data_IF_604546894253
#
_entry.id   IF_604546894253
#
_cell.length_a   1.000
_cell.length_b   1.000
_cell.length_c   1.000
_cell.angle_alpha   90.00
_cell.angle_beta   90.00
_cell.angle_gamma   90.00
#
_symmetry.space_group_name_H-M   'P 1'
#
loop_
_entity.id
_entity.type
_entity.pdbx_description
1 polymer ?
#
# COMPACT_ATOMS: atom_id res chain seq x y z
N UNK A 1 18.07 -6.41 -47.19
CA UNK A 1 16.78 -6.22 -46.51
C UNK A 1 16.44 -7.31 -45.22
N UNK A 2 16.48 -6.66 -44.54
CA UNK A 2 16.91 -7.17 -42.96
C UNK A 2 15.11 -7.37 -42.05
N UNK A 3 15.12 -8.65 -42.22
CA UNK A 3 13.38 -8.99 -40.95
C UNK A 3 13.82 -8.81 -39.89
N UNK A 4 12.95 -8.35 -39.11
CA UNK A 4 13.11 -7.62 -37.86
C UNK A 4 12.39 -8.90 -37.21
N UNK A 5 13.22 -9.41 -36.30
CA UNK A 5 13.15 -10.97 -35.20
C UNK A 5 12.20 -10.26 -34.43
N UNK A 6 10.81 -10.49 -34.04
CA UNK A 6 9.75 -10.11 -32.82
C UNK A 6 10.81 -11.27 -32.09
N UNK A 7 11.01 -10.51 -30.81
CA UNK A 7 11.52 -11.18 -29.86
C UNK A 7 10.04 -11.19 -29.03
N UNK A 8 9.44 -12.45 -29.09
CA UNK A 8 8.41 -12.71 -28.19
C UNK A 8 9.23 -13.42 -26.74
N UNK A 9 9.21 -12.22 -26.16
CA UNK A 9 9.44 -12.49 -24.50
C UNK A 9 7.96 -13.41 -24.06
N UNK A 10 8.16 -14.22 -24.16
CA UNK A 10 6.91 -14.83 -23.41
C UNK A 10 7.51 -14.62 -21.50
N UNK A 11 6.43 -14.18 -21.23
CA UNK A 11 6.65 -13.32 -19.92
C UNK A 11 5.63 -14.79 -19.26
N UNK A 12 7.00 -15.42 -18.14
CA UNK A 12 6.04 -16.78 -17.40
C UNK A 12 4.89 -15.88 -16.68
N UNK A 13 4.19 -16.37 -16.38
CA UNK A 13 2.86 -16.27 -15.72
C UNK A 13 3.12 -15.75 -14.64
N UNK A 14 3.55 -14.31 -13.91
CA UNK A 14 3.94 -13.98 -12.81
C UNK A 14 2.65 -14.33 -11.48
N UNK A 15 3.46 -15.06 -10.56
CA UNK A 15 2.69 -15.03 -9.47
C UNK A 15 2.23 -13.60 -8.75
N UNK A 16 1.05 -13.96 -8.06
CA UNK A 16 0.88 -12.49 -7.57
C UNK A 16 1.65 -11.87 -6.57
N UNK A 17 2.58 -12.88 -5.76
CA UNK A 17 3.19 -12.62 -4.68
C UNK A 17 4.40 -11.88 -5.31
N UNK A 18 4.89 -12.39 -6.15
CA UNK A 18 6.04 -11.78 -7.32
C UNK A 18 5.54 -10.51 -7.97
N UNK A 19 4.48 -10.03 -7.87
CA UNK A 19 3.57 -8.74 -8.86
C UNK A 19 3.42 -7.92 -7.44
N UNK A 20 2.79 -8.32 -6.51
CA UNK A 20 3.53 -7.84 -5.32
C UNK A 20 4.82 -7.21 -4.43
N UNK A 21 5.46 -7.79 -4.65
CA UNK A 21 7.00 -7.56 -4.41
C UNK A 21 7.86 -6.19 -5.44
N UNK A 22 7.39 -6.94 -6.79
CA UNK A 22 8.00 -5.38 -7.94
C UNK A 22 7.16 -4.68 -7.89
N UNK A 23 6.08 -4.81 -7.60
CA UNK A 23 5.18 -3.07 -7.36
C UNK A 23 5.87 -2.39 -5.86
N UNK A 24 6.19 -3.20 -4.67
CA UNK A 24 6.97 -2.54 -3.67
C UNK A 24 8.05 -1.82 -4.29
N UNK A 25 8.73 -2.60 -4.90
CA UNK A 25 10.35 -1.92 -5.52
C UNK A 25 9.97 -1.08 -6.53
N UNK A 26 9.24 -0.89 -6.88
CA UNK A 26 8.58 -0.13 -8.05
C UNK A 26 8.39 1.89 -7.49
N UNK A 27 7.59 1.24 -6.01
CA UNK A 27 7.13 2.46 -5.33
C UNK A 27 8.22 2.80 -4.19
N UNK A 28 9.18 1.86 -3.83
CA UNK A 28 9.85 2.17 -2.64
C UNK A 28 10.48 3.24 -2.58
N UNK A 29 11.01 4.05 -4.18
CA UNK A 29 11.79 5.58 -3.94
C UNK A 29 10.67 6.85 -3.56
N UNK A 30 9.27 6.35 -4.29
CA UNK A 30 8.60 7.81 -3.84
C UNK A 30 8.10 7.29 -2.46
N UNK A 31 7.79 6.24 -1.84
CA UNK A 31 7.71 5.95 -0.57
C UNK A 31 8.81 6.46 0.47
N UNK A 32 9.54 6.23 0.20
CA UNK A 32 11.07 6.53 1.10
C UNK A 32 10.94 8.00 1.73
N UNK A 33 10.71 8.99 0.29
CA UNK A 33 10.53 10.25 0.19
C UNK A 33 9.56 10.85 1.08
N UNK A 34 8.61 9.88 1.69
CA UNK A 34 7.26 10.22 2.71
C UNK A 34 7.23 9.88 4.26
N UNK A 35 8.66 9.03 4.42
CA UNK A 35 9.47 8.98 5.67
C UNK A 35 8.89 9.91 6.07
N UNK A 36 8.42 9.96 7.55
CA UNK A 36 7.83 11.30 8.45
C UNK A 36 6.85 12.15 8.43
N UNK A 37 6.04 11.43 7.30
CA UNK A 37 5.04 12.13 6.83
C UNK A 37 3.70 11.40 7.12
N UNK A 38 2.46 12.08 7.45
CA UNK A 38 1.46 10.89 7.99
C UNK A 38 0.61 11.17 6.16
N UNK A 39 -0.05 9.86 6.08
CA UNK A 39 -0.37 9.50 4.76
C UNK A 39 -1.97 8.80 5.37
N UNK A 40 -3.05 9.15 3.89
CA UNK A 40 -3.77 8.13 4.16
C UNK A 40 -3.39 6.71 4.23
N UNK A 41 -3.87 5.73 4.37
CA UNK A 41 -3.78 4.38 4.42
C UNK A 41 -5.12 3.93 4.13
N UNK A 42 -5.29 3.27 2.92
CA UNK A 42 -5.92 2.88 2.05
C UNK A 42 -6.62 1.41 2.26
N UNK A 43 -5.67 0.76 2.39
CA UNK A 43 -5.21 -0.98 2.72
C UNK A 43 -4.28 -1.34 3.70
N UNK A 44 -4.65 -2.76 4.34
CA UNK A 44 -3.38 -3.28 5.07
C UNK A 44 -4.08 -4.56 5.36
N UNK A 45 -3.41 -5.68 4.31
CA UNK A 45 -4.08 -7.13 3.68
C UNK A 45 -2.58 -7.79 4.02
N UNK A 46 -2.74 -8.91 4.50
CA UNK A 46 -2.14 -10.45 4.08
C UNK A 46 -2.43 -11.81 4.09
N UNK A 47 -1.97 -12.71 3.18
CA UNK A 47 -2.01 -14.17 3.59
C UNK A 47 -3.09 -14.82 4.53
N UNK A 48 -4.00 -15.11 4.41
CA UNK A 48 -4.66 -15.99 5.40
C UNK A 48 -5.28 -14.68 6.33
N UNK A 49 -5.75 -13.57 6.22
CA UNK A 49 -6.29 -12.63 6.87
C UNK A 49 -7.84 -13.02 6.45
N UNK A 50 -8.89 -12.95 7.37
CA UNK A 50 -10.15 -12.31 6.73
C UNK A 50 -10.30 -11.40 7.06
N UNK A 51 -10.93 -10.82 6.08
CA UNK A 51 -11.41 -9.11 6.09
C UNK A 51 -12.50 -9.30 5.35
N UNK A 52 -13.75 -8.23 5.63
CA UNK A 52 -15.18 -8.11 4.90
C UNK A 52 -16.10 -9.68 4.26
N UNK A 53 -15.76 -10.73 4.63
CA UNK A 53 -15.92 -11.40 4.67
C UNK A 53 -15.37 -12.76 3.71
N UNK A 54 -14.09 -11.79 3.65
CA UNK A 54 -12.88 -13.07 2.67
C UNK A 54 -11.98 -13.26 2.64
N UNK A 55 -12.12 -14.51 2.63
CA UNK A 55 -9.97 -14.41 2.89
C UNK A 55 -8.87 -14.44 2.07
N UNK A 56 -8.20 -13.43 2.29
CA UNK A 56 -7.32 -12.92 1.61
C UNK A 56 -5.62 -13.77 0.98
N UNK A 57 -5.73 -14.64 -0.47
CA UNK A 57 -4.82 -14.51 -0.70
C UNK A 57 -3.66 -13.42 -1.60
N UNK A 58 -2.22 -14.03 -2.07
CA UNK A 58 -2.24 -12.96 -2.99
C UNK A 58 -3.05 -12.60 -4.11
N UNK A 59 -3.54 -13.43 -4.96
CA UNK A 59 -4.20 -12.88 -5.77
C UNK A 59 -4.90 -11.89 -5.70
N UNK A 60 -5.94 -11.90 -4.88
CA UNK A 60 -7.52 -11.08 -3.56
C UNK A 60 -6.45 -9.84 -3.13
N UNK A 61 -5.10 -9.44 -2.58
CA UNK A 61 -4.16 -8.61 -2.35
C UNK A 61 -3.47 -7.90 -3.38
N UNK A 62 -3.21 -8.53 -4.51
CA UNK A 62 -3.02 -7.65 -5.63
C UNK A 62 -4.43 -7.34 -6.24
N UNK A 63 -5.67 -7.69 -6.52
CA UNK A 63 -6.44 -7.24 -6.68
C UNK A 63 -7.10 -5.89 -5.83
N UNK A 64 -7.06 -6.01 -4.78
CA UNK A 64 -7.73 -5.11 -3.95
C UNK A 64 -6.51 -3.82 -4.13
N UNK A 65 -4.73 -4.10 -4.43
CA UNK A 65 -4.02 -2.85 -4.55
C UNK A 65 -4.78 -2.00 -5.96
N UNK A 66 -4.78 -3.04 -6.90
CA UNK A 66 -5.09 -2.62 -8.45
C UNK A 66 -6.19 -1.97 -8.10
N UNK A 67 -7.32 -2.14 -7.46
CA UNK A 67 -8.71 -1.51 -6.79
C UNK A 67 -8.10 0.00 -6.27
N UNK A 68 -7.51 -0.14 -5.36
CA UNK A 68 -7.55 1.21 -4.97
C UNK A 68 -6.28 2.23 -5.58
N UNK A 69 -5.41 1.91 -6.36
CA UNK A 69 -4.81 2.24 -7.40
C UNK A 69 -5.46 3.14 -8.14
N UNK A 70 -6.62 2.42 -9.02
CA UNK A 70 -7.77 2.69 -10.35
C UNK A 70 -8.65 4.02 -9.61
N UNK A 71 -9.01 3.89 -7.80
CA UNK A 71 -9.61 4.82 -7.38
C UNK A 71 -8.71 5.90 -6.90
N UNK A 72 -7.69 5.80 -6.52
CA UNK A 72 -6.51 6.48 -6.33
C UNK A 72 -5.07 6.80 -7.03
N UNK A 73 -5.24 7.83 -7.91
CA UNK A 73 -4.17 6.65 -9.10
C UNK A 73 -2.36 7.13 -7.93
N UNK A 74 -2.80 7.55 -7.50
CA UNK A 74 -1.84 8.28 -6.07
C UNK A 74 -1.23 6.81 -5.13
N UNK A 75 -1.90 5.96 -5.40
CA UNK A 75 -1.57 4.82 -4.19
C UNK A 75 -0.15 4.00 -4.38
N UNK A 76 0.46 4.21 -3.35
CA UNK A 76 1.28 3.71 -3.62
C UNK A 76 1.10 2.17 -2.58
N UNK A 77 2.04 1.27 -3.15
CA UNK A 77 2.35 0.08 -2.33
C UNK A 77 3.36 0.14 -1.63
N UNK A 78 3.46 -0.61 -0.23
CA UNK A 78 4.46 -0.71 0.73
C UNK A 78 4.99 -2.13 1.47
N UNK A 79 5.75 -2.94 2.03
CA UNK A 79 5.90 -4.00 2.78
C UNK A 79 5.80 -3.11 4.25
N UNK A 80 4.90 -4.08 5.32
CA UNK A 80 5.10 -3.46 6.31
C UNK A 80 6.31 -3.82 7.57
N UNK A 81 6.85 -4.63 6.79
CA UNK A 81 8.39 -4.78 7.46
C UNK A 81 9.21 -4.32 7.49
N UNK A 82 9.27 -3.23 6.44
CA UNK A 82 10.30 -2.65 6.03
C UNK A 82 10.23 -0.81 6.58
N UNK A 83 9.06 -0.97 7.79
CA UNK A 83 8.91 0.28 8.54
C UNK A 83 8.92 0.06 10.39
N UNK A 84 9.52 0.60 11.07
CA UNK A 84 9.53 0.27 12.51
C UNK A 84 8.08 0.94 12.66
N UNK A 85 7.25 2.02 12.24
CA UNK A 85 6.17 2.41 12.57
C UNK A 85 4.93 1.82 12.29
N UNK A 86 5.10 0.03 11.90
CA UNK A 86 4.21 -0.60 11.55
C UNK A 86 4.00 -2.04 12.83
N UNK A 87 2.71 -2.09 13.50
CA UNK A 87 3.32 -3.01 14.77
C UNK A 87 3.32 -4.55 14.16
N UNK A 88 3.23 -5.12 13.36
CA UNK A 88 3.17 -6.38 12.27
C UNK A 88 4.25 -5.97 11.25
N UNK A 89 5.31 -7.03 10.70
CA UNK A 89 5.99 -6.66 9.81
C UNK A 89 5.75 -7.99 8.55
N UNK A 90 4.65 -7.85 8.30
CA UNK A 90 4.06 -9.33 7.62
C UNK A 90 2.81 -8.72 6.81
N UNK A 91 2.42 -7.18 6.65
CA UNK A 91 1.26 -6.69 6.05
C UNK A 91 1.63 -6.08 4.59
N UNK A 92 0.94 -6.21 3.17
CA UNK A 92 0.85 -5.20 2.05
C UNK A 92 0.38 -4.13 2.59
N UNK A 93 0.82 -3.13 2.38
CA UNK A 93 -0.01 -2.25 2.43
C UNK A 93 0.23 -0.97 1.91
N UNK A 94 -1.26 -0.04 1.33
CA UNK A 94 -1.65 0.65 0.46
C UNK A 94 -1.59 2.44 0.59
N UNK A 95 -0.92 2.88 0.55
CA UNK A 95 -1.06 4.54 0.96
C UNK A 95 -1.31 4.68 0.17
N UNK A 96 -2.16 6.62 -0.37
CA UNK A 96 -2.47 7.44 -0.60
C UNK A 96 -0.94 8.47 -0.95
N UNK A 97 -0.23 9.04 -1.74
CA UNK A 97 1.20 9.23 -1.80
C UNK A 97 0.59 11.01 -1.64
N UNK A 98 -0.21 11.55 -0.76
CA UNK A 98 -0.42 12.53 -0.31
C UNK A 98 0.12 12.92 1.25
N UNK A 99 0.63 13.43 1.23
CA UNK A 99 1.67 14.33 3.15
C UNK A 99 1.01 14.92 3.56
N UNK A 100 0.80 14.97 4.76
CA UNK A 100 0.35 15.53 5.47
C UNK A 100 1.41 15.74 6.73
N UNK A 101 1.12 17.48 7.41
CA UNK A 101 1.87 17.30 8.88
C UNK A 101 1.81 16.79 10.04
N UNK A 102 0.15 16.34 9.93
CA UNK A 102 -0.84 15.24 11.13
C UNK A 102 -1.53 14.95 10.99
N UNK A 103 -1.67 13.79 11.47
CA UNK A 103 -2.66 12.61 11.30
C UNK A 103 -3.82 13.13 11.41
N UNK A 104 -4.42 13.94 12.02
CA UNK A 104 -5.59 14.57 11.52
C UNK A 104 -6.03 14.86 10.08
N UNK A 105 -5.22 15.74 9.49
CA UNK A 105 -5.54 15.78 8.29
C UNK A 105 -5.23 15.03 7.45
N UNK A 106 -4.71 14.35 7.74
CA UNK A 106 -4.69 12.93 6.46
C UNK A 106 -6.14 11.80 6.69
N UNK A 107 -6.66 11.59 8.02
CA UNK A 107 -8.19 11.26 8.06
C UNK A 107 -8.88 12.23 8.13
N UNK A 108 -8.72 13.60 7.62
CA UNK A 108 -9.73 14.36 6.72
C UNK A 108 -9.91 14.13 5.65
N UNK A 109 -8.57 13.88 4.96
CA UNK A 109 -8.62 13.52 3.42
C UNK A 109 -9.59 11.93 3.27
N UNK A 110 -9.36 11.41 4.14
CA UNK A 110 -9.80 9.76 4.29
C UNK A 110 -11.84 10.47 4.05
N UNK A 111 -12.21 11.32 4.85
CA UNK A 111 -13.41 11.69 5.44
C UNK A 111 -13.76 12.42 4.02
N UNK A 112 -12.84 13.00 3.60
CA UNK A 112 -13.48 13.96 2.19
C UNK A 112 -13.74 13.16 1.00
N UNK A 113 -13.17 11.71 0.89
CA UNK A 113 -13.15 10.90 -0.41
C UNK A 113 -14.28 9.71 0.23
N UNK A 114 -15.22 10.39 1.25
CA UNK A 114 -16.22 9.40 1.63
C UNK A 114 -15.85 7.92 2.29
N UNK A 115 -14.75 7.38 2.26
CA UNK A 115 -13.90 6.43 2.83
C UNK A 115 -14.43 5.93 4.07
N UNK A 116 -14.89 4.50 4.53
CA UNK A 116 -15.10 3.98 5.54
C UNK A 116 -13.95 4.27 6.36
N UNK A 117 -14.31 4.21 8.14
CA UNK A 117 -13.02 4.48 9.23
C UNK A 117 -12.30 3.41 9.29
N UNK A 118 -12.81 1.95 8.63
CA UNK A 118 -12.53 0.68 8.99
C UNK A 118 -11.34 0.50 7.80
N UNK A 119 -12.10 0.74 6.42
CA UNK A 119 -11.16 1.02 5.00
C UNK A 119 -9.51 2.62 4.45
N UNK A 120 -10.23 3.40 5.62
CA UNK A 120 -9.01 4.38 5.77
C UNK A 120 -8.65 5.14 6.94
N UNK A 121 -7.21 4.89 7.28
CA UNK A 121 -7.08 6.17 8.56
C UNK A 121 -5.51 6.44 8.40
N UNK A 122 -5.20 7.43 9.31
CA UNK A 122 -3.92 7.97 9.33
C UNK A 122 -2.67 7.49 9.49
N UNK A 123 -1.65 7.41 9.10
CA UNK A 123 -0.54 6.25 8.86
C UNK A 123 0.92 7.21 9.20
N UNK A 124 1.86 7.28 10.33
CA UNK A 124 3.20 8.05 9.98
C UNK A 124 4.26 7.04 8.97
N UNK A 125 4.94 7.33 8.29
CA UNK A 125 6.07 5.85 8.06
C UNK A 125 7.48 6.42 8.50
N UNK A 126 8.39 5.68 9.80
CA UNK A 126 9.15 5.56 10.64
C UNK A 126 10.18 4.39 10.09
N UNK A 127 10.85 4.78 10.08
CA UNK A 127 12.19 3.61 10.39
C UNK A 127 12.35 3.08 11.76
N UNK A 128 12.62 4.18 12.44
CA UNK A 128 12.89 4.59 13.57
C UNK A 128 11.29 4.89 15.48
N UNK A 129 12.05 4.77 16.36
CA UNK A 129 10.75 4.80 17.60
C UNK A 129 9.67 3.89 17.02
N UNK A 130 9.15 2.77 16.70
CA UNK A 130 8.67 1.97 16.68
C UNK A 130 7.05 2.28 16.61
N UNK A 131 5.76 1.14 16.60
CA UNK A 131 4.72 1.44 16.15
C UNK A 131 3.60 2.30 16.81
N UNK A 132 3.95 3.14 18.32
CA UNK A 132 3.62 4.01 19.30
C UNK A 132 3.30 5.09 18.43
N UNK A 133 2.34 5.77 18.53
CA UNK A 133 2.14 7.58 17.98
C UNK A 133 2.16 7.13 16.18
N UNK A 134 2.13 6.28 15.64
CA UNK A 134 1.83 6.50 14.31
C UNK A 134 0.31 5.90 13.13
N UNK A 135 -0.39 6.12 14.21
CA UNK A 135 -1.18 5.60 13.86
C UNK A 135 -2.91 6.21 14.48
N UNK A 136 -3.02 7.18 13.19
CA UNK A 136 -4.61 7.95 14.47
C UNK A 136 -5.60 7.17 13.45
N UNK A 137 -6.76 6.53 14.17
CA UNK A 137 -7.45 5.88 14.01
C UNK A 137 -8.93 7.06 13.85
N UNK A 138 -9.52 6.41 12.79
CA UNK A 138 -10.85 7.86 12.84
C UNK A 138 -12.07 7.08 13.67
N UNK A 139 -12.68 8.10 14.36
CA UNK A 139 -13.85 7.69 15.43
C UNK A 139 -15.24 7.25 14.70
#
# INVERSE_FOLDING_TARGET
>A
MVAPTTETTSAAPTDARSLLQQQVDQDRAQVEQLVGSWLPQLSAKKPDMLANGVTYDYDAIWADFVTNRQQHPQALLLWSGDYSSFKYPDFWITVEAQSFGDGASANTWCDSYGINKDDCYAKRLMHTGGYAGNTLLRK
#
